data_IF_159927465103
#
_entry.id   IF_159927465103
#
_cell.length_a   1.000
_cell.length_b   1.000
_cell.length_c   1.000
_cell.angle_alpha   90.00
_cell.angle_beta   90.00
_cell.angle_gamma   90.00
#
_symmetry.space_group_name_H-M   'P 1'
#
loop_
_entity.id
_entity.type
_entity.pdbx_description
1 polymer ?
#
# COMPACT_ATOMS: atom_id res chain seq x y z
N UNK A 1 17.83 -0.12 15.58
CA UNK A 1 18.03 -1.62 15.57
C UNK A 1 17.24 -1.58 14.62
N UNK A 2 17.30 -3.06 13.46
CA UNK A 2 15.82 -3.13 12.56
C UNK A 2 14.99 -4.25 13.39
N UNK A 3 13.70 -4.47 13.27
CA UNK A 3 12.38 -4.80 13.97
C UNK A 3 11.81 -5.61 12.85
N UNK A 4 13.10 -6.95 12.94
CA UNK A 4 12.77 -7.87 11.69
C UNK A 4 11.68 -8.57 12.92
N UNK A 5 10.58 -9.41 12.61
CA UNK A 5 9.86 -10.38 13.21
C UNK A 5 9.95 -11.49 12.08
N UNK A 6 10.24 -12.71 12.94
CA UNK A 6 10.05 -14.13 12.05
C UNK A 6 8.61 -14.95 12.65
N UNK A 7 8.35 -14.72 11.18
CA UNK A 7 6.48 -15.26 11.03
C UNK A 7 6.94 -16.67 10.09
N UNK A 8 5.97 -17.69 10.76
CA UNK A 8 6.11 -18.83 10.01
C UNK A 8 4.48 -19.29 9.48
N UNK A 9 4.40 -19.34 8.07
CA UNK A 9 3.18 -19.48 7.35
C UNK A 9 3.18 -20.73 6.92
N UNK A 10 2.04 -21.61 7.10
CA UNK A 10 1.83 -22.54 5.93
C UNK A 10 1.04 -22.29 4.49
N UNK A 11 1.54 -22.83 3.39
CA UNK A 11 1.14 -22.69 2.21
C UNK A 11 0.51 -24.43 1.51
N UNK A 12 -0.03 -24.08 0.75
CA UNK A 12 -0.36 -25.32 -0.10
C UNK A 12 1.03 -25.62 -1.23
N UNK A 13 1.00 -26.59 -1.39
CA UNK A 13 2.62 -27.54 -1.81
C UNK A 13 2.77 -26.60 -2.94
N UNK A 14 1.68 -26.47 -3.67
CA UNK A 14 1.95 -25.83 -5.32
C UNK A 14 2.31 -24.51 -5.16
N UNK A 15 1.53 -23.29 -4.19
CA UNK A 15 1.77 -21.97 -4.02
C UNK A 15 3.47 -22.17 -3.48
N UNK A 16 3.70 -22.90 -2.70
CA UNK A 16 5.08 -23.06 -1.87
C UNK A 16 6.27 -23.32 -3.46
N UNK A 17 5.87 -24.13 -4.09
CA UNK A 17 6.53 -24.55 -5.22
C UNK A 17 7.03 -23.72 -6.11
N UNK A 18 5.69 -22.84 -6.60
CA UNK A 18 5.97 -21.28 -7.63
C UNK A 18 6.48 -20.54 -6.67
N UNK A 19 6.46 -19.99 -5.35
CA UNK A 19 7.22 -18.97 -4.26
C UNK A 19 8.59 -19.65 -4.78
N UNK A 20 8.60 -20.25 -4.43
CA UNK A 20 10.22 -20.70 -4.68
C UNK A 20 10.89 -21.08 -5.75
N UNK A 21 10.42 -21.15 -7.19
CA UNK A 21 11.08 -21.08 -8.58
C UNK A 21 11.08 -19.57 -8.53
N UNK A 22 9.77 -18.63 -8.27
CA UNK A 22 9.95 -17.37 -8.75
C UNK A 22 10.75 -16.58 -7.80
N UNK A 23 11.29 -17.17 -6.47
CA UNK A 23 12.59 -16.24 -5.81
C UNK A 23 13.79 -16.46 -6.06
N UNK A 24 14.19 -17.16 -7.08
CA UNK A 24 15.43 -17.17 -7.45
C UNK A 24 16.48 -17.82 -6.36
N UNK A 25 16.02 -18.50 -5.62
CA UNK A 25 16.72 -19.10 -3.82
C UNK A 25 16.33 -17.82 -2.81
N UNK A 26 15.60 -16.69 -3.06
CA UNK A 26 15.93 -15.68 -1.63
C UNK A 26 14.53 -15.49 -1.09
N UNK A 27 13.64 -16.87 -1.20
CA UNK A 27 12.06 -16.75 -0.69
C UNK A 27 11.54 -14.95 0.38
N UNK A 28 12.05 -15.35 1.43
CA UNK A 28 12.28 -13.96 2.25
C UNK A 28 12.62 -12.76 1.37
N UNK A 29 13.55 -12.36 0.72
CA UNK A 29 12.93 -11.08 -0.04
C UNK A 29 11.62 -11.10 -1.22
N UNK A 30 12.20 -12.17 -1.55
CA UNK A 30 10.58 -12.14 -2.49
C UNK A 30 9.32 -11.85 -2.18
N UNK A 31 9.12 -12.72 -0.77
CA UNK A 31 7.80 -12.28 0.12
C UNK A 31 8.00 -10.80 0.76
N UNK A 32 8.81 -10.69 1.08
CA UNK A 32 9.06 -8.99 1.67
C UNK A 32 8.37 -7.59 0.56
N UNK A 33 8.98 -8.01 -0.97
CA UNK A 33 8.52 -7.50 -1.81
C UNK A 33 7.16 -7.67 -2.60
N UNK A 34 6.78 -8.82 -1.99
CA UNK A 34 5.56 -9.04 -2.40
C UNK A 34 4.12 -8.28 -1.27
N UNK A 35 5.20 -8.52 -0.31
CA UNK A 35 3.76 -7.44 0.94
C UNK A 35 4.15 -6.35 0.87
N UNK A 36 5.10 -5.56 0.48
CA UNK A 36 5.05 -3.73 0.28
C UNK A 36 4.27 -4.01 -0.87
N UNK A 37 4.31 -4.62 -1.84
CA UNK A 37 3.48 -4.52 -2.95
C UNK A 37 1.92 -4.40 -3.03
N UNK A 38 1.80 -5.28 -1.66
CA UNK A 38 0.17 -5.49 -1.80
C UNK A 38 0.09 -4.22 -0.17
N UNK A 39 0.88 -4.03 0.26
CA UNK A 39 0.20 -2.80 1.36
C UNK A 39 0.04 -1.79 0.30
N UNK A 40 0.80 -1.20 -0.61
CA UNK A 40 0.49 -0.17 -1.44
C UNK A 40 -0.40 -0.17 -2.31
N UNK A 41 -1.34 -1.42 -2.62
CA UNK A 41 -2.55 -1.72 -3.26
C UNK A 41 -3.14 -1.55 -2.06
N UNK A 42 -3.27 -2.51 -1.08
CA UNK A 42 -4.08 -1.83 0.04
C UNK A 42 -4.36 -0.79 0.45
N UNK A 43 -3.27 0.44 0.20
CA UNK A 43 -3.55 1.69 1.23
C UNK A 43 -3.83 2.73 0.06
N UNK A 44 -3.74 2.16 -1.65
CA UNK A 44 -4.27 3.22 -2.36
C UNK A 44 -5.69 3.75 -2.51
N UNK A 45 -6.23 2.70 -2.15
CA UNK A 45 -8.01 3.12 -1.96
C UNK A 45 -8.21 4.63 -1.30
N UNK A 46 -7.62 4.29 0.06
CA UNK A 46 -7.24 5.30 1.84
C UNK A 46 -6.91 6.63 1.13
N UNK A 47 -5.40 6.47 0.35
CA UNK A 47 -5.25 7.72 -0.42
C UNK A 47 -5.71 8.57 -1.59
N UNK A 48 -6.46 7.31 -2.24
CA UNK A 48 -7.88 7.95 -2.92
C UNK A 48 -8.74 8.87 -1.94
N UNK A 49 -9.28 8.22 -1.71
CA UNK A 49 -10.38 8.90 -0.46
C UNK A 49 -9.91 10.10 -0.27
N UNK A 50 -8.66 9.69 0.43
CA UNK A 50 -8.03 11.11 1.18
C UNK A 50 -7.95 12.57 0.30
N UNK A 51 -7.67 12.22 -1.06
CA UNK A 51 -6.99 13.21 -1.73
C UNK A 51 -8.41 13.33 -2.60
N UNK A 52 -9.49 13.13 -2.35
CA UNK A 52 -10.57 13.15 -3.17
C UNK A 52 -11.42 14.27 -2.24
N UNK A 53 -11.37 14.26 -0.59
CA UNK A 53 -11.94 14.89 0.25
C UNK A 53 -11.06 16.13 0.71
N UNK A 54 -9.75 16.10 0.47
CA UNK A 54 -9.03 17.13 0.90
C UNK A 54 -9.35 18.54 -0.78
N UNK A 55 -9.40 17.72 -2.16
CA UNK A 55 -10.02 18.12 -3.10
C UNK A 55 -11.31 18.90 -3.24
N UNK A 56 -12.47 18.12 -2.66
CA UNK A 56 -13.63 19.00 -2.01
C UNK A 56 -13.25 19.87 -1.14
N UNK A 57 -12.39 19.76 0.33
CA UNK A 57 -12.08 20.84 0.94
C UNK A 57 -12.11 21.72 0.43
N UNK A 58 -10.95 21.41 -0.11
CA UNK A 58 -9.94 22.89 -0.86
C UNK A 58 -11.06 23.94 -2.02
N UNK A 59 -11.92 23.10 -2.48
CA UNK A 59 -13.28 23.57 -3.29
C UNK A 59 -14.06 24.73 -2.66
N UNK A 60 -14.45 24.27 -0.95
CA UNK A 60 -15.45 24.73 -0.78
C UNK A 60 -14.97 25.92 0.38
N UNK A 61 -13.46 26.36 0.95
CA UNK A 61 -12.53 27.17 1.38
C UNK A 61 -12.31 28.05 -0.10
N UNK A 62 -12.51 27.74 -1.22
CA UNK A 62 -12.72 28.98 -2.57
C UNK A 62 -13.74 29.46 -2.89
N UNK A 63 -15.25 28.92 -2.69
CA UNK A 63 -16.37 29.61 -2.57
C UNK A 63 -16.69 30.30 -1.20
N UNK A 64 -15.81 29.72 -0.69
CA UNK A 64 -15.65 30.83 1.22
C UNK A 64 -15.15 32.36 1.21
N UNK A 65 -13.90 31.84 0.46
CA UNK A 65 -13.10 32.76 0.48
C UNK A 65 -13.04 34.16 -0.55
N UNK A 66 -13.35 33.57 -1.42
CA UNK A 66 -13.37 34.09 -2.88
C UNK A 66 -13.96 35.03 -3.23
N UNK A 67 -15.20 35.63 -2.43
CA UNK A 67 -16.35 36.46 -2.99
C UNK A 67 -15.86 37.63 -2.47
N UNK A 68 -14.93 37.91 -0.83
CA UNK A 68 -14.40 39.29 -0.54
C UNK A 68 -13.27 39.73 -1.01
N UNK A 69 -12.33 39.39 -2.18
CA UNK A 69 -11.55 40.26 -2.70
C UNK A 69 -11.65 40.81 -3.84
N UNK A 70 -12.24 41.50 -3.79
CA UNK A 70 -12.40 42.48 -5.28
C UNK A 70 -12.63 43.74 -4.95
#
# INVERSE_FOLDING_TARGET
MSTRTRTTVTLPDDLLAHARAASGGNLSAYIEHALRAQQLRDAASAVRAWRERAANDTEELADIFGEDVA
#
